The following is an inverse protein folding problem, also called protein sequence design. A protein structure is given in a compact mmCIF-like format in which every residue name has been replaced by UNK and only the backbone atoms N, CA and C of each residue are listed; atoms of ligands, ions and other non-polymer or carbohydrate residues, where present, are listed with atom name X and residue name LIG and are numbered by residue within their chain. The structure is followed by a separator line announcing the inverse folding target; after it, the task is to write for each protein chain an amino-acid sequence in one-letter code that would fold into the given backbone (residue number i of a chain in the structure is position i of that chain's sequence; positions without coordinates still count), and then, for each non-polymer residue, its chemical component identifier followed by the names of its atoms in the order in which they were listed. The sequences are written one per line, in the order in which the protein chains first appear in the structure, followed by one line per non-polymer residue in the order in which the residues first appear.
data_IF_667561180537
#
_entry.id   IF_667561180537
#
_cell.length_a   1.000
_cell.length_b   1.000
_cell.length_c   1.000
_cell.angle_alpha   90.00
_cell.angle_beta   90.00
_cell.angle_gamma   90.00
#
_symmetry.space_group_name_H-M   'P 1'
#
loop_
_entity.id
_entity.type
_entity.pdbx_description
1 polymer ?
#
# COMPACT_ATOMS: atom_id res chain seq x y z
N UNK A 1 -58.37 25.78 -40.08
CA UNK A 1 -57.46 26.89 -39.65
C UNK A 1 -56.12 25.61 -38.42
N UNK A 2 -55.91 24.92 -38.79
CA UNK A 2 -55.50 23.86 -37.92
C UNK A 2 -53.89 23.15 -38.10
N UNK A 3 -53.42 22.55 -39.40
CA UNK A 3 -53.07 21.76 -40.13
C UNK A 3 -51.37 22.57 -40.29
N UNK A 4 -50.88 23.63 -39.91
CA UNK A 4 -49.76 24.03 -40.08
C UNK A 4 -48.81 24.39 -38.76
N UNK A 5 -49.75 24.05 -37.75
CA UNK A 5 -49.33 24.43 -36.51
C UNK A 5 -48.46 23.38 -35.99
N UNK A 6 -48.99 22.38 -35.93
CA UNK A 6 -48.34 21.03 -35.44
C UNK A 6 -47.14 20.51 -36.22
N UNK A 7 -46.93 21.22 -37.20
CA UNK A 7 -45.51 20.67 -38.12
C UNK A 7 -44.51 21.25 -37.91
N UNK A 8 -44.70 22.94 -37.35
CA UNK A 8 -44.05 23.40 -36.81
C UNK A 8 -43.19 22.71 -35.20
N UNK A 9 -44.49 22.53 -34.38
CA UNK A 9 -44.38 21.99 -32.97
C UNK A 9 -43.82 20.49 -33.46
N UNK A 10 -43.79 19.30 -34.33
CA UNK A 10 -42.95 18.45 -34.37
C UNK A 10 -41.72 18.55 -34.56
N UNK A 11 -41.36 19.41 -35.71
CA UNK A 11 -40.06 19.42 -36.40
C UNK A 11 -38.92 20.51 -35.03
N UNK A 12 -39.63 20.79 -34.09
CA UNK A 12 -39.13 21.08 -32.96
C UNK A 12 -38.95 20.22 -31.90
N UNK A 13 -39.65 19.43 -31.86
CA UNK A 13 -39.53 18.37 -30.73
C UNK A 13 -38.26 17.59 -31.13
N UNK A 14 -38.28 17.44 -32.87
CA UNK A 14 -37.54 16.82 -33.38
C UNK A 14 -36.23 16.74 -32.99
N UNK A 15 -36.25 18.39 -33.17
CA UNK A 15 -34.73 19.16 -33.09
C UNK A 15 -34.12 18.89 -31.56
N UNK A 16 -35.56 19.14 -30.22
CA UNK A 16 -35.13 19.09 -28.88
C UNK A 16 -34.34 17.30 -28.59
N UNK A 17 -34.63 16.40 -29.47
CA UNK A 17 -34.89 14.74 -29.50
C UNK A 17 -33.52 14.38 -29.58
N UNK A 18 -32.72 15.27 -31.05
CA UNK A 18 -31.26 14.87 -31.64
C UNK A 18 -30.31 15.48 -30.59
N UNK A 19 -30.45 17.38 -30.40
CA UNK A 19 -30.11 17.77 -29.14
C UNK A 19 -29.53 16.80 -27.67
N UNK A 20 -30.90 16.13 -27.48
CA UNK A 20 -30.36 15.16 -26.33
C UNK A 20 -29.68 13.78 -26.69
N UNK A 21 -29.88 13.50 -28.05
CA UNK A 21 -29.19 12.40 -28.45
C UNK A 21 -27.41 13.22 -28.14
N UNK A 22 -27.09 14.05 -28.55
CA UNK A 22 -25.56 14.31 -29.06
C UNK A 22 -24.89 14.85 -27.49
N UNK A 23 -25.93 14.32 -26.44
CA UNK A 23 -25.43 14.84 -25.06
C UNK A 23 -25.02 13.57 -24.27
N UNK A 24 -25.55 12.68 -25.19
CA UNK A 24 -25.76 11.50 -23.97
C UNK A 24 -24.25 10.33 -24.35
N UNK A 25 -22.95 10.49 -25.43
CA UNK A 25 -21.69 10.01 -25.75
C UNK A 25 -20.74 10.97 -25.02
N UNK A 26 -20.77 11.57 -23.75
CA UNK A 26 -19.63 11.78 -22.88
C UNK A 26 -19.75 10.59 -22.05
N UNK A 27 -19.33 9.68 -22.19
CA UNK A 27 -18.61 8.55 -21.62
C UNK A 27 -17.04 8.75 -21.26
N UNK A 28 -17.22 9.16 -20.20
CA UNK A 28 -15.77 9.12 -19.44
C UNK A 28 -15.41 7.96 -19.05
N UNK A 29 -14.14 7.24 -19.78
CA UNK A 29 -13.77 6.23 -19.37
C UNK A 29 -13.10 6.79 -18.32
N UNK A 30 -13.46 6.33 -16.95
CA UNK A 30 -12.81 6.60 -16.00
C UNK A 30 -11.22 5.47 -16.32
N UNK A 31 -10.19 6.32 -16.64
CA UNK A 31 -9.08 5.14 -16.91
C UNK A 31 -8.66 5.02 -15.63
N UNK A 32 -8.84 3.93 -14.66
CA UNK A 32 -8.31 3.41 -13.35
C UNK A 32 -6.52 3.04 -14.32
N UNK A 33 -6.58 4.19 -14.62
CA UNK A 33 -4.60 3.75 -14.37
C UNK A 33 -3.82 3.81 -13.18
N UNK A 34 -3.53 3.18 -12.32
CA UNK A 34 -2.75 3.37 -11.55
C UNK A 34 -1.47 4.45 -12.04
N UNK A 35 -1.78 5.81 -12.15
CA UNK A 35 -0.60 6.34 -12.86
C UNK A 35 0.98 6.61 -12.07
N UNK A 36 1.88 6.22 -12.28
CA UNK A 36 2.97 6.71 -12.06
C UNK A 36 3.90 5.40 -11.23
N UNK A 37 3.50 4.34 -10.76
CA UNK A 37 4.51 3.32 -10.43
C UNK A 37 5.44 3.77 -11.68
N UNK A 38 6.58 4.50 -11.34
CA UNK A 38 7.93 4.48 -11.70
C UNK A 38 7.32 2.35 -12.26
N UNK A 39 7.70 2.33 -13.16
CA UNK A 39 7.55 0.84 -13.93
C UNK A 39 8.84 0.17 -13.42
N UNK A 40 8.26 -0.42 -12.40
CA UNK A 40 9.59 -1.74 -11.85
C UNK A 40 10.22 -1.75 -13.56
N UNK A 41 11.61 -1.41 -14.01
CA UNK A 41 12.63 -1.35 -14.80
C UNK A 41 12.12 -2.85 -15.61
N UNK A 42 11.71 -3.07 -17.04
CA UNK A 42 11.80 -3.90 -17.53
C UNK A 42 12.88 -5.39 -17.57
N UNK A 43 14.10 -4.28 -16.96
CA UNK A 43 15.27 -5.42 -17.06
C UNK A 43 15.12 -6.20 -15.31
N UNK A 44 14.17 -5.35 -14.42
CA UNK A 44 14.08 -6.20 -13.05
C UNK A 44 13.65 -7.61 -13.23
N UNK A 45 13.71 -9.15 -12.76
CA UNK A 45 13.07 -9.90 -13.14
C UNK A 45 13.00 -10.69 -12.11
N UNK A 46 14.31 -11.00 -11.23
CA UNK A 46 14.45 -11.81 -10.39
C UNK A 46 14.59 -11.34 -9.16
N UNK A 47 14.05 -10.64 -7.61
CA UNK A 47 14.12 -10.24 -6.62
C UNK A 47 14.49 -11.85 -5.10
N UNK A 48 15.43 -10.90 -4.58
CA UNK A 48 15.38 -12.18 -3.21
C UNK A 48 15.41 -10.74 -2.16
N UNK A 49 14.20 -11.59 -1.43
CA UNK A 49 14.28 -10.72 -0.19
C UNK A 49 14.38 -11.72 1.13
N UNK A 50 15.65 -11.35 1.81
CA UNK A 50 16.02 -11.79 2.82
C UNK A 50 15.16 -11.98 4.25
N UNK A 51 14.89 -12.84 4.79
CA UNK A 51 14.46 -13.33 6.24
C UNK A 51 14.64 -11.65 7.08
N UNK A 52 13.29 -11.08 6.97
CA UNK A 52 13.35 -9.93 8.16
C UNK A 52 14.01 -10.14 9.98
N UNK A 53 14.59 -9.47 9.71
CA UNK A 53 15.42 -9.41 11.04
C UNK A 53 14.65 -8.61 12.00
N UNK A 54 14.99 -8.50 13.73
CA UNK A 54 14.41 -7.67 14.60
C UNK A 54 15.61 -7.17 15.47
N UNK A 55 16.23 -5.70 15.52
CA UNK A 55 16.89 -4.93 15.89
C UNK A 55 16.62 -3.95 17.64
N UNK A 56 15.16 -4.17 17.42
CA UNK A 56 14.02 -2.97 18.11
C UNK A 56 14.45 -3.44 19.52
N UNK A 57 13.88 -2.86 20.97
CA UNK A 57 14.62 -2.98 21.99
C UNK A 57 13.46 -4.05 22.46
N UNK A 58 12.12 -4.21 22.18
CA UNK A 58 11.40 -5.45 22.72
C UNK A 58 11.30 -6.21 21.36
N UNK A 59 11.30 -7.24 21.29
CA UNK A 59 10.97 -8.35 20.25
C UNK A 59 10.05 -8.89 20.15
N UNK A 60 8.79 -8.57 19.38
CA UNK A 60 7.38 -10.05 19.29
C UNK A 60 8.19 -10.84 18.26
N UNK A 61 7.95 -12.29 18.79
CA UNK A 61 9.21 -13.39 18.15
C UNK A 61 8.22 -13.95 16.71
N UNK A 62 6.94 -13.47 16.64
CA UNK A 62 5.92 -13.83 15.53
C UNK A 62 6.13 -12.99 14.47
N UNK A 63 6.50 -11.41 15.07
CA UNK A 63 6.30 -10.41 14.08
C UNK A 63 7.26 -10.29 12.76
N UNK A 64 8.91 -10.65 12.76
CA UNK A 64 9.26 -10.65 11.86
C UNK A 64 9.51 -12.00 10.58
N UNK A 65 9.06 -13.21 11.27
CA UNK A 65 9.51 -13.97 10.16
C UNK A 65 7.52 -13.92 9.13
N UNK A 66 6.05 -13.72 10.01
CA UNK A 66 4.84 -13.84 9.30
C UNK A 66 5.33 -12.06 8.33
N UNK A 67 5.92 -11.67 8.53
CA UNK A 67 6.07 -10.29 8.08
C UNK A 67 7.16 -10.46 6.44
N UNK A 68 7.92 -11.61 6.53
CA UNK A 68 8.77 -11.73 5.88
C UNK A 68 7.65 -12.64 5.04
N UNK A 69 6.66 -13.64 5.12
CA UNK A 69 5.89 -14.34 4.63
C UNK A 69 5.14 -13.37 3.50
N UNK A 70 4.84 -12.30 4.39
CA UNK A 70 3.32 -11.29 3.83
C UNK A 70 4.16 -10.70 2.95
N UNK A 71 5.61 -10.40 3.12
CA UNK A 71 6.36 -9.38 2.04
C UNK A 71 6.47 -10.07 0.70
N UNK A 72 7.05 -11.61 0.85
CA UNK A 72 7.45 -12.13 -0.52
C UNK A 72 5.50 -12.25 -0.82
N UNK A 73 5.20 -12.65 -0.47
CA UNK A 73 3.21 -13.11 -0.97
C UNK A 73 3.11 -11.72 -1.45
N UNK A 74 3.49 -10.49 -0.67
CA UNK A 74 2.85 -9.48 -1.84
C UNK A 74 3.48 -8.59 -2.77
N UNK A 75 4.56 -8.79 -2.76
CA UNK A 75 5.77 -8.87 -4.01
C UNK A 75 5.51 -9.33 -5.29
N UNK A 76 5.03 -10.76 -4.87
CA UNK A 76 4.98 -11.48 -6.14
C UNK A 76 3.71 -11.57 -6.73
N UNK A 77 2.22 -11.22 -5.87
CA UNK A 77 0.88 -10.86 -6.17
C UNK A 77 1.53 -9.73 -7.06
N UNK A 78 1.69 -8.56 -7.06
CA UNK A 78 1.54 -7.15 -7.20
C UNK A 78 2.51 -6.78 -8.37
N UNK A 79 3.45 -7.70 -8.33
CA UNK A 79 4.71 -7.82 -9.41
C UNK A 79 4.85 -8.73 -10.44
N UNK A 80 4.89 -8.53 -11.78
CA UNK A 80 5.69 -9.85 -12.81
C UNK A 80 7.59 -10.01 -11.91
N UNK A 81 7.79 -9.71 -10.58
CA UNK A 81 9.43 -10.27 -11.00
C UNK A 81 9.00 -12.01 -9.95
N UNK A 82 9.42 -12.07 -10.06
CA UNK A 82 10.31 -14.03 -9.32
C UNK A 82 11.12 -13.76 -8.25
N UNK A 83 10.71 -14.84 -7.19
CA UNK A 83 11.61 -14.73 -6.13
C UNK A 83 12.44 -15.78 -5.96
N UNK A 84 13.81 -15.71 -5.71
CA UNK A 84 15.01 -16.30 -5.47
C UNK A 84 15.60 -16.68 -4.19
N UNK A 85 15.97 -17.85 -3.94
CA UNK A 85 16.68 -17.71 -2.44
C UNK A 85 18.63 -17.83 -3.13
N UNK A 86 18.83 -17.75 -4.22
CA UNK A 86 19.90 -18.21 -4.81
C UNK A 86 20.78 -16.96 -4.96
N UNK A 87 22.29 -16.56 -5.57
CA UNK A 87 22.98 -15.36 -5.94
C UNK A 87 22.09 -14.96 -7.27
N UNK A 88 21.52 -15.50 -7.95
CA UNK A 88 21.39 -14.73 -9.26
C UNK A 88 19.80 -14.01 -9.28
N UNK A 89 19.67 -13.02 -8.19
CA UNK A 89 18.94 -12.15 -7.91
C UNK A 89 19.41 -10.78 -8.95
N UNK A 90 18.86 -10.42 -8.94
CA UNK A 90 18.83 -9.07 -9.95
C UNK A 90 18.51 -7.41 -8.79
N UNK A 91 17.22 -7.71 -8.04
CA UNK A 91 17.47 -7.01 -6.78
C UNK A 91 17.49 -8.01 -5.41
N UNK A 92 18.73 -7.19 -4.14
CA UNK A 92 18.40 -8.04 -2.73
C UNK A 92 18.11 -6.94 -1.81
N UNK A 93 16.71 -7.28 -1.42
CA UNK A 93 16.37 -6.38 -0.04
C UNK A 93 16.02 -7.07 1.06
N UNK A 94 16.83 -6.60 2.02
CA UNK A 94 16.85 -6.58 3.34
C UNK A 94 16.07 -5.47 3.65
N UNK A 95 15.34 -6.18 4.99
CA UNK A 95 14.48 -5.25 5.73
C UNK A 95 14.93 -5.79 7.81
N UNK A 96 14.95 -4.59 8.23
CA UNK A 96 15.25 -4.82 9.47
C UNK A 96 14.27 -3.70 10.22
N UNK A 97 13.32 -4.92 11.73
CA UNK A 97 12.59 -3.70 12.33
C UNK A 97 13.78 -3.50 13.39
N UNK A 98 13.75 -1.37 12.96
CA UNK A 98 14.44 -1.22 13.94
C UNK A 98 14.10 -0.08 15.38
N UNK A 99 12.74 -0.29 15.43
CA UNK A 99 11.84 0.12 16.39
C UNK A 99 10.99 -0.12 16.64
N UNK A 100 10.55 -0.62 18.24
CA UNK A 100 8.98 -1.07 18.32
C UNK A 100 8.56 -0.38 19.97
N UNK A 101 7.67 0.60 19.71
CA UNK A 101 7.81 1.50 20.59
C UNK A 101 6.25 2.06 20.94
N UNK A 102 6.06 2.31 22.55
CA UNK A 102 4.74 2.60 22.94
C UNK A 102 4.61 4.16 23.23
N UNK A 103 3.71 4.73 22.66
CA UNK A 103 3.50 6.14 23.68
C UNK A 103 1.61 5.99 23.76
N UNK A 104 1.65 7.08 24.61
CA UNK A 104 0.17 7.69 24.62
C UNK A 104 -0.21 8.31 23.91
N UNK A 105 -1.14 7.65 22.66
CA UNK A 105 -1.95 8.80 21.86
C UNK A 105 -3.16 9.46 22.35
N UNK A 106 -3.94 9.40 23.39
CA UNK A 106 -4.95 10.10 23.75
C UNK A 106 -5.13 9.53 24.93
N UNK A 107 -5.53 11.56 25.82
CA UNK A 107 -5.88 11.99 27.23
C UNK A 107 -7.18 12.25 27.21
N UNK A 108 -8.10 11.99 28.00
CA UNK A 108 -9.59 12.83 27.84
C UNK A 108 -9.88 12.44 29.30
N UNK A 109 -10.26 13.57 30.61
CA UNK A 109 -10.95 13.59 31.91
C UNK A 109 -9.66 12.65 32.42
N UNK A 110 -8.04 13.41 32.39
CA UNK A 110 -7.14 12.87 32.93
C UNK A 110 -6.71 10.93 32.50
N UNK A 111 -7.56 10.41 32.10
CA UNK A 111 -7.21 8.96 31.95
C UNK A 111 -6.63 8.96 30.30
N UNK A 112 -5.81 7.74 30.31
CA UNK A 112 -5.10 7.14 29.44
C UNK A 112 -6.41 6.34 28.73
N UNK A 113 -6.94 7.20 27.17
CA UNK A 113 -8.13 6.41 26.13
C UNK A 113 -7.78 5.45 25.37
N UNK A 114 -6.61 5.78 24.86
CA UNK A 114 -5.65 5.45 23.40
C UNK A 114 -4.14 5.46 23.62
N UNK A 115 -3.33 4.05 23.17
CA UNK A 115 -2.31 4.26 23.33
C UNK A 115 -1.82 4.16 21.69
N UNK A 116 -0.60 4.45 21.34
CA UNK A 116 0.24 3.93 20.12
C UNK A 116 0.86 3.02 19.54
N UNK A 117 1.33 1.90 19.20
CA UNK A 117 2.52 1.46 19.07
C UNK A 117 3.32 1.62 17.42
N UNK A 118 4.36 1.89 17.70
CA UNK A 118 5.16 2.61 16.30
C UNK A 118 5.97 1.31 15.96
N UNK A 119 5.96 0.49 14.82
CA UNK A 119 6.92 -0.05 14.30
C UNK A 119 7.69 1.07 13.35
N UNK A 120 8.52 0.78 13.25
CA UNK A 120 9.76 0.96 12.03
C UNK A 120 10.84 0.09 11.65
N UNK A 121 10.69 0.41 10.02
CA UNK A 121 11.63 -0.89 9.41
C UNK A 121 12.67 0.05 8.28
N UNK A 122 13.91 -0.67 8.83
CA UNK A 122 15.15 0.22 7.73
C UNK A 122 14.91 -1.17 6.63
N UNK A 123 14.80 -0.45 5.16
CA UNK A 123 14.92 -1.20 4.24
C UNK A 123 16.18 -0.85 3.28
N UNK A 124 16.74 -1.76 3.25
CA UNK A 124 18.20 -2.05 2.20
C UNK A 124 17.83 -2.43 0.67
N UNK A 125 18.10 -1.75 -0.55
CA UNK A 125 18.08 -2.55 -1.88
C UNK A 125 19.50 -2.45 -2.19
N UNK A 126 19.48 -3.67 -2.40
CA UNK A 126 21.01 -3.96 -3.38
C UNK A 126 20.51 -4.54 -4.44
N UNK A 127 21.69 -3.88 -5.44
CA UNK A 127 21.68 -4.62 -6.80
C UNK A 127 22.49 -6.14 -6.96
N UNK A 128 22.32 -6.81 -7.78
CA UNK A 128 23.09 -8.47 -7.85
C UNK A 128 24.78 -7.93 -8.16
N UNK A 129 25.57 -6.66 -7.73
CA UNK A 129 26.70 -6.27 -7.80
C UNK A 129 26.90 -6.00 -6.00
N UNK A 130 25.85 -6.42 -5.32
CA UNK A 130 26.05 -5.80 -3.90
C UNK A 130 25.87 -4.02 -3.62
N UNK A 131 25.80 -3.59 -4.77
CA UNK A 131 25.89 -2.33 -4.40
C UNK A 131 24.52 -2.26 -4.01
N UNK A 132 24.89 -0.87 -2.67
CA UNK A 132 23.30 -0.46 -2.81
C UNK A 132 22.74 0.89 -3.29
N UNK A 133 21.57 0.15 -4.05
CA UNK A 133 20.67 1.36 -4.84
C UNK A 133 19.57 2.11 -4.10
N UNK A 134 18.99 1.80 -2.95
CA UNK A 134 18.08 2.21 -1.94
C UNK A 134 18.05 2.08 -0.58
N UNK A 135 18.07 2.87 0.21
CA UNK A 135 18.00 2.85 1.76
C UNK A 135 16.85 3.88 1.98
N UNK A 136 15.78 3.15 2.65
CA UNK A 136 14.87 3.72 3.14
C UNK A 136 13.95 3.01 4.20
N UNK A 137 13.50 4.22 5.73
CA UNK A 137 12.72 4.02 6.36
C UNK A 137 11.28 4.47 6.77
N UNK A 138 10.71 3.18 6.76
CA UNK A 138 9.21 3.60 6.55
C UNK A 138 8.93 3.02 8.52
N UNK A 139 7.57 3.90 9.07
CA UNK A 139 7.41 3.45 10.59
C UNK A 139 5.87 3.54 10.18
N UNK A 140 5.25 2.88 10.73
CA UNK A 140 3.88 2.40 10.66
C UNK A 140 2.89 2.36 12.33
N UNK A 141 2.27 3.21 12.58
CA UNK A 141 1.57 3.58 13.85
C UNK A 141 0.27 2.78 13.79
N UNK A 142 0.08 1.87 15.40
CA UNK A 142 -1.43 1.33 15.19
C UNK A 142 -1.71 1.73 16.85
N UNK A 143 -2.72 2.34 16.46
CA UNK A 143 -3.46 2.31 18.10
C UNK A 143 -4.28 1.66 18.30
N UNK A 144 -4.06 1.66 19.81
CA UNK A 144 -4.97 0.82 20.40
C UNK A 144 -5.58 1.19 21.74
N UNK A 145 -6.59 0.62 22.39
CA UNK A 145 -7.49 1.52 23.29
C UNK A 145 -6.57 1.16 25.02
N UNK A 146 -6.25 2.62 25.34
CA UNK A 146 -5.26 2.53 26.48
C UNK A 146 -5.63 1.51 27.67
N UNK A 147 -6.91 0.94 28.18
CA UNK A 147 -7.15 0.09 28.96
C UNK A 147 -6.59 -1.54 28.89
N UNK A 148 -6.12 -1.60 27.24
CA UNK A 148 -5.31 -3.05 27.26
C UNK A 148 -3.52 -3.29 27.20
N UNK A 149 -3.46 -3.99 28.15
CA UNK A 149 -2.27 -4.50 28.17
C UNK A 149 -1.52 -4.32 26.85
N UNK A 150 -0.15 -4.25 26.81
CA UNK A 150 0.57 -4.41 25.35
C UNK A 150 0.41 -5.67 25.00
N UNK A 151 0.25 -7.26 25.62
CA UNK A 151 0.41 -8.40 25.03
C UNK A 151 -0.78 -8.46 24.72
N UNK A 152 -2.33 -8.12 24.89
CA UNK A 152 -3.65 -8.02 24.62
C UNK A 152 -3.51 -7.51 23.39
N UNK A 153 -3.01 -6.24 23.46
CA UNK A 153 -3.11 -5.50 21.92
C UNK A 153 -2.52 -5.53 21.20
N UNK A 154 -0.93 -6.32 21.01
CA UNK A 154 -0.26 -7.15 19.94
C UNK A 154 -1.09 -8.51 19.23
N UNK A 155 -1.90 -8.99 20.24
CA UNK A 155 -2.21 -9.82 19.77
C UNK A 155 -3.52 -9.63 18.65
N UNK A 156 -4.12 -8.41 19.57
CA UNK A 156 -5.62 -7.81 18.58
C UNK A 156 -4.72 -7.05 17.40
N UNK A 157 -3.47 -6.28 17.15
CA UNK A 157 -2.75 -5.57 16.10
C UNK A 157 -2.36 -6.87 15.28
N UNK A 158 -1.94 -7.90 15.36
CA UNK A 158 -1.12 -8.76 14.63
C UNK A 158 -1.46 -8.73 12.98
N UNK A 159 -2.68 -9.11 12.86
CA UNK A 159 -3.13 -9.24 11.60
C UNK A 159 -3.13 -7.60 10.55
N UNK A 160 -2.94 -7.01 11.60
CA UNK A 160 -3.35 -5.31 10.82
C UNK A 160 -1.73 -4.97 10.65
N UNK A 161 -0.51 -5.38 11.80
CA UNK A 161 0.20 -5.13 11.28
C UNK A 161 1.53 -5.70 9.87
N UNK A 162 0.29 -7.09 10.14
CA UNK A 162 0.95 -8.08 8.72
C UNK A 162 0.46 -7.84 7.70
N UNK A 163 -0.89 -6.72 7.57
CA UNK A 163 -0.80 -5.99 5.93
C UNK A 163 -0.10 -4.96 5.73
N UNK A 164 -0.49 -3.68 7.10
CA UNK A 164 0.16 -2.64 6.96
C UNK A 164 1.91 -2.15 6.40
N UNK A 165 2.33 -3.08 7.47
CA UNK A 165 3.58 -2.62 7.28
C UNK A 165 4.28 -3.28 5.84
N UNK A 166 3.90 -4.56 5.39
CA UNK A 166 4.11 -5.07 4.25
C UNK A 166 3.59 -4.29 2.91
N UNK A 167 2.27 -3.69 3.27
CA UNK A 167 2.31 -2.55 2.45
C UNK A 167 2.91 -1.23 2.48
N UNK A 168 3.63 -0.76 3.41
CA UNK A 168 4.81 0.90 3.37
C UNK A 168 5.58 0.12 3.31
N UNK A 169 6.25 -0.83 3.41
CA UNK A 169 7.39 -1.64 2.57
C UNK A 169 7.48 -1.67 1.24
N UNK A 170 6.48 -2.43 0.64
CA UNK A 170 6.06 -2.65 -1.14
C UNK A 170 5.96 -0.63 -1.83
N UNK A 171 5.44 0.21 -1.00
CA UNK A 171 4.89 1.24 -1.55
C UNK A 171 6.37 2.11 -1.41
N UNK A 172 7.14 1.92 -0.44
CA UNK A 172 8.21 2.56 -0.67
C UNK A 172 9.58 2.11 -1.48
N UNK A 173 9.34 1.08 -1.90
CA UNK A 173 10.12 0.22 -2.91
C UNK A 173 9.71 0.46 -4.24
N UNK A 174 8.69 0.02 -4.76
CA UNK A 174 8.25 -0.10 -5.88
C UNK A 174 7.13 0.87 -6.49
N UNK A 175 6.23 2.00 -5.05
CA UNK A 175 5.47 3.03 -5.36
C UNK A 175 6.92 4.30 -5.53
N UNK A 176 6.92 5.30 -6.88
CA UNK A 176 7.95 6.87 -6.54
C UNK A 176 6.66 7.64 -5.77
N UNK A 177 6.67 8.08 -4.85
CA UNK A 177 5.77 9.31 -4.65
C UNK A 177 7.34 10.30 -4.28
#
# INVERSE_FOLDING_TARGET
MTLKSYKGLLVFLSLIAVFFLAFTQSSCKVRYGFQDAKSIPDSLKIVKINPITNSASYVNPRLAPELTDRLIQKVMRQTKLQQTRGSDADWIIDCKITSYSFSTSGVSNQQVNSNRLNVGVNIVVRDKTQKIIGKYDVSTPFDYAGTLSLQQAEQGLLDQMLRDIPDAIFNRIFSNW
#
